data_IF_502952716379
#
_entry.id   IF_502952716379
#
_cell.length_a   1.000
_cell.length_b   1.000
_cell.length_c   1.000
_cell.angle_alpha   90.00
_cell.angle_beta   90.00
_cell.angle_gamma   90.00
#
_symmetry.space_group_name_H-M   'P 1'
#
loop_
_entity.id
_entity.type
_entity.pdbx_description
1 polymer ?
#
# COMPACT_ATOMS: atom_id res chain seq x y z
N UNK A 1 -15.22 -4.75 10.56
CA UNK A 1 -16.52 -5.36 10.84
C UNK A 1 -17.33 -4.35 12.04
N UNK A 2 -16.79 -4.02 13.08
CA UNK A 2 -16.83 -3.80 14.12
C UNK A 2 -17.22 -2.02 14.07
N UNK A 3 -16.84 -1.47 12.89
CA UNK A 3 -16.68 0.21 12.31
C UNK A 3 -17.54 -0.04 11.47
N UNK A 4 -18.90 -1.15 11.22
CA UNK A 4 -19.79 -0.62 10.34
C UNK A 4 -19.64 -1.16 9.24
N UNK A 5 -18.31 -1.95 8.89
CA UNK A 5 -18.46 -2.31 7.25
C UNK A 5 -18.80 -3.53 7.31
N UNK A 6 -19.56 -3.81 6.17
CA UNK A 6 -20.17 -5.62 5.85
C UNK A 6 -18.86 -6.69 5.28
N UNK A 7 -18.01 -6.21 4.35
CA UNK A 7 -17.13 -6.52 3.80
C UNK A 7 -15.90 -5.72 4.29
N UNK A 8 -14.92 -6.72 4.15
CA UNK A 8 -13.21 -6.28 4.66
C UNK A 8 -12.69 -7.36 3.42
N UNK A 9 -12.04 -6.61 2.38
CA UNK A 9 -11.32 -7.54 1.42
C UNK A 9 -9.55 -6.96 1.55
N UNK A 10 -8.97 -8.11 1.08
CA UNK A 10 -7.45 -7.76 0.66
C UNK A 10 -7.23 -7.18 -0.52
N UNK A 11 -6.70 -6.18 -0.10
CA UNK A 11 -5.15 -6.13 -1.64
C UNK A 11 -4.37 -6.27 -1.73
N UNK A 12 -4.31 -7.29 -2.64
CA UNK A 12 -3.15 -8.12 -3.29
C UNK A 12 -1.68 -7.32 -2.56
N UNK A 13 -0.54 -8.09 -2.36
CA UNK A 13 1.03 -7.42 -2.11
C UNK A 13 1.65 -7.00 -3.35
N UNK A 14 0.80 -7.39 -4.12
CA UNK A 14 1.79 -6.47 -5.62
C UNK A 14 1.19 -5.26 -6.06
N UNK A 15 -0.17 -4.90 -5.36
CA UNK A 15 -0.54 -3.45 -5.34
C UNK A 15 -0.77 -2.65 -3.95
N UNK A 16 -0.52 -3.67 -3.03
CA UNK A 16 -0.50 -3.03 -1.91
C UNK A 16 0.51 -2.50 -1.54
N UNK A 17 1.70 -2.83 -1.80
CA UNK A 17 2.99 -2.04 -1.40
C UNK A 17 3.81 -1.06 -2.53
N UNK A 18 2.86 -1.11 -3.96
CA UNK A 18 3.06 -0.32 -5.12
C UNK A 18 2.88 1.11 -4.80
N UNK A 19 3.24 1.77 -6.04
CA UNK A 19 2.53 3.67 -6.11
C UNK A 19 1.57 3.94 -6.18
N UNK A 20 0.98 5.11 -5.98
CA UNK A 20 -0.49 5.44 -5.64
C UNK A 20 -1.00 4.93 -6.63
N UNK A 21 -0.43 5.08 -8.17
CA UNK A 21 -1.05 4.82 -9.46
C UNK A 21 -1.42 3.33 -9.43
N UNK A 22 -0.32 2.35 -9.15
CA UNK A 22 -0.51 0.95 -9.29
C UNK A 22 -1.50 0.38 -7.79
N UNK A 23 -1.49 0.82 -6.49
CA UNK A 23 -2.23 0.78 -5.72
C UNK A 23 -3.50 0.93 -6.07
N UNK A 24 -3.48 2.16 -6.68
CA UNK A 24 -5.62 2.39 -6.80
C UNK A 24 -5.94 1.55 -8.26
N UNK A 25 -5.25 1.41 -9.56
CA UNK A 25 -5.56 0.48 -10.49
C UNK A 25 -6.41 -0.72 -9.76
N UNK A 26 -5.06 -1.29 -8.43
CA UNK A 26 -5.90 -2.58 -8.28
C UNK A 26 -6.64 -2.40 -7.67
N UNK A 27 -7.21 -1.83 -6.61
CA UNK A 27 -7.82 -1.30 -5.53
C UNK A 27 -9.40 -1.00 -6.54
N UNK A 28 -9.29 0.08 -7.50
CA UNK A 28 -10.51 0.06 -8.23
C UNK A 28 -11.23 -0.90 -8.94
N UNK A 29 -9.86 -1.93 -9.25
CA UNK A 29 -10.45 -3.12 -10.15
C UNK A 29 -11.23 -3.92 -9.37
N UNK A 30 -10.52 -4.24 -7.78
CA UNK A 30 -11.81 -5.41 -7.05
C UNK A 30 -12.59 -4.52 -7.03
N UNK A 31 -12.31 -3.11 -6.19
CA UNK A 31 -14.12 -2.18 -6.54
C UNK A 31 -15.07 -2.72 -7.28
N UNK A 32 -14.23 -2.55 -8.71
CA UNK A 32 -15.40 -2.85 -10.07
C UNK A 32 -16.07 -4.18 -10.34
N UNK A 33 -15.17 -5.18 -9.89
CA UNK A 33 -15.48 -6.70 -10.11
C UNK A 33 -16.28 -6.74 -9.05
N UNK A 34 -16.31 -6.08 -7.49
CA UNK A 34 -17.21 -6.88 -6.25
C UNK A 34 -18.73 -5.53 -7.01
N UNK A 35 -19.24 -5.48 -7.62
CA UNK A 35 -19.97 -4.20 -8.56
C UNK A 35 -20.35 -2.91 -7.35
N UNK A 36 -19.15 -2.36 -7.16
CA UNK A 36 -19.06 -1.04 -6.43
C UNK A 36 -19.40 0.18 -6.80
N UNK A 37 -20.74 0.26 -6.63
CA UNK A 37 -20.84 1.75 -7.00
C UNK A 37 -20.55 3.28 -6.85
N UNK A 38 -19.86 3.50 -5.96
CA UNK A 38 -19.89 4.51 -5.18
C UNK A 38 -18.27 4.21 -4.29
N UNK A 39 -17.39 5.43 -4.40
CA UNK A 39 -16.14 5.01 -3.76
C UNK A 39 -15.83 6.70 -2.79
N UNK A 40 -15.42 6.09 -1.57
CA UNK A 40 -15.10 7.34 -0.76
C UNK A 40 -13.51 7.10 -0.25
N UNK A 41 -13.13 8.52 -0.54
CA UNK A 41 -11.59 8.61 -0.09
C UNK A 41 -11.56 9.63 0.99
N UNK A 42 -10.40 9.97 1.25
CA UNK A 42 -10.10 10.98 2.48
C UNK A 42 -9.12 11.79 1.78
N UNK A 43 -9.06 13.20 1.42
CA UNK A 43 -8.16 14.58 0.75
C UNK A 43 -8.31 15.55 1.09
N UNK A 44 -6.84 15.89 1.18
CA UNK A 44 -6.60 17.52 1.93
C UNK A 44 -7.08 18.30 1.08
N UNK A 45 -7.00 18.63 -0.10
CA UNK A 45 -8.01 20.03 -0.33
C UNK A 45 -9.49 19.62 -0.33
N UNK A 46 -10.57 18.45 -0.44
CA UNK A 46 -11.16 18.18 -0.07
C UNK A 46 -12.08 19.08 -2.11
N UNK A 47 -11.42 19.28 -2.92
CA UNK A 47 -12.16 19.89 -3.85
C UNK A 47 -11.84 18.38 -5.35
N UNK A 48 -13.12 17.86 -5.47
CA UNK A 48 -13.28 16.49 -6.54
C UNK A 48 -13.01 17.39 -7.37
N UNK A 49 -13.89 18.71 -7.62
CA UNK A 49 -13.66 19.60 -9.17
C UNK A 49 -12.15 19.63 -9.68
N UNK A 50 -11.50 20.05 -8.55
CA UNK A 50 -10.01 20.27 -9.03
C UNK A 50 -9.54 18.89 -9.19
N UNK A 51 -9.57 17.67 -8.08
CA UNK A 51 -8.81 16.98 -8.94
C UNK A 51 -9.05 15.57 -9.63
N UNK A 52 -10.35 15.66 -9.96
CA UNK A 52 -10.57 15.57 -11.80
C UNK A 52 -10.63 16.34 -12.77
N UNK A 53 -10.09 17.83 -12.93
CA UNK A 53 -9.48 19.02 -13.56
C UNK A 53 -8.20 18.23 -14.25
N UNK A 54 -7.33 17.92 -12.70
CA UNK A 54 -5.88 17.62 -12.66
C UNK A 54 -5.69 16.08 -13.32
N UNK A 55 -6.85 15.09 -13.25
CA UNK A 55 -6.39 14.09 -13.55
C UNK A 55 -6.95 14.26 -14.83
N UNK A 56 -7.57 14.58 -15.34
CA UNK A 56 -8.13 14.65 -17.27
C UNK A 56 -6.99 15.47 -18.17
N UNK A 57 -6.10 16.35 -16.85
CA UNK A 57 -4.95 16.88 -17.56
C UNK A 57 -3.89 15.58 -18.09
N UNK A 58 -3.57 15.01 -16.93
CA UNK A 58 -2.68 13.66 -16.92
C UNK A 58 -3.20 12.72 -17.58
N UNK A 59 -4.78 12.21 -17.84
CA UNK A 59 -4.99 11.63 -18.70
C UNK A 59 -4.92 11.87 -20.64
N UNK A 60 -4.72 13.12 -20.72
CA UNK A 60 -5.60 13.65 -22.02
C UNK A 60 -4.90 14.98 -22.59
N UNK A 61 -4.27 15.34 -21.81
CA UNK A 61 -3.26 16.58 -22.49
C UNK A 61 -1.88 16.11 -22.88
N UNK A 62 -1.31 16.34 -24.27
CA UNK A 62 0.11 15.71 -24.53
C UNK A 62 1.06 16.24 -24.41
N UNK A 63 0.72 17.82 -23.53
CA UNK A 63 2.09 18.04 -22.77
C UNK A 63 2.46 17.52 -21.87
N UNK A 64 1.90 17.17 -20.91
CA UNK A 64 1.86 16.56 -19.74
C UNK A 64 3.04 15.66 -19.54
N UNK A 65 2.86 14.56 -20.55
CA UNK A 65 3.90 13.63 -20.60
C UNK A 65 5.32 14.30 -20.86
N UNK A 66 5.81 15.41 -21.90
CA UNK A 66 6.28 15.67 -22.46
C UNK A 66 6.88 16.64 -21.39
N UNK A 67 6.56 17.24 -20.86
CA UNK A 67 6.84 18.14 -19.15
C UNK A 67 7.26 17.40 -18.70
N UNK A 68 6.85 16.44 -18.11
CA UNK A 68 7.37 15.79 -16.68
C UNK A 68 8.90 14.60 -17.85
N UNK A 69 8.66 14.39 -18.84
CA UNK A 69 10.15 13.51 -19.11
C UNK A 69 11.05 14.90 -19.27
N UNK A 70 11.07 16.25 -19.59
CA UNK A 70 11.50 16.68 -19.37
C UNK A 70 11.87 17.11 -17.69
N UNK A 71 11.61 17.56 -16.96
CA UNK A 71 11.90 17.57 -15.72
C UNK A 71 12.48 16.35 -14.84
N UNK A 72 12.15 14.88 -15.47
CA UNK A 72 12.96 13.88 -14.96
C UNK A 72 14.18 14.10 -15.17
N UNK A 73 14.01 14.63 -16.70
CA UNK A 73 15.69 14.35 -17.28
C UNK A 73 16.88 15.88 -16.96
N UNK A 74 15.68 16.83 -16.24
CA UNK A 74 16.51 18.01 -15.41
C UNK A 74 17.14 17.01 -13.76
N UNK A 75 16.72 16.23 -13.85
CA UNK A 75 16.95 15.12 -12.01
C UNK A 75 16.04 15.73 -11.09
N UNK A 76 14.81 15.89 -11.06
CA UNK A 76 13.51 15.90 -10.33
C UNK A 76 13.40 14.40 -10.00
N UNK A 77 12.65 14.12 -9.39
CA UNK A 77 11.78 13.13 -8.80
C UNK A 77 11.11 12.82 -9.67
N UNK A 78 9.91 11.92 -10.10
CA UNK A 78 8.78 11.44 -10.39
C UNK A 78 7.87 12.44 -9.71
N UNK A 79 7.56 12.55 -8.19
CA UNK A 79 6.44 13.28 -7.76
C UNK A 79 6.33 14.83 -8.25
N UNK A 80 7.90 15.31 -8.24
CA UNK A 80 8.16 16.70 -8.30
C UNK A 80 8.18 17.18 -9.81
N UNK A 81 8.31 16.06 -9.90
CA UNK A 81 8.36 16.20 -12.11
C UNK A 81 7.33 16.66 -12.66
N UNK A 82 5.84 15.59 -11.96
CA UNK A 82 4.55 15.67 -12.37
C UNK A 82 3.49 16.88 -11.26
N UNK A 83 4.33 17.67 -10.05
CA UNK A 83 3.83 18.30 -9.58
C UNK A 83 3.82 19.44 -10.15
N UNK A 84 5.52 20.04 -11.03
CA UNK A 84 6.15 20.94 -11.62
C UNK A 84 5.28 21.24 -13.29
N UNK A 85 5.20 20.14 -13.85
CA UNK A 85 3.60 19.41 -15.18
C UNK A 85 2.86 20.49 -14.81
N UNK A 86 2.26 19.92 -14.09
CA UNK A 86 0.91 20.43 -13.27
C UNK A 86 0.71 22.12 -13.50
N UNK A 87 1.77 22.80 -12.70
CA UNK A 87 1.52 24.48 -12.45
C UNK A 87 2.16 24.84 -13.65
N UNK A 88 3.10 24.15 -14.55
CA UNK A 88 2.85 24.99 -15.75
C UNK A 88 1.89 24.89 -16.50
N UNK A 89 0.96 23.75 -16.47
CA UNK A 89 -0.44 23.54 -17.54
C UNK A 89 -1.64 24.71 -16.87
N UNK A 90 -1.24 24.50 -15.39
CA UNK A 90 -2.82 25.35 -14.61
C UNK A 90 -2.52 26.36 -13.54
N UNK A 91 -1.14 26.71 -13.80
CA UNK A 91 -0.74 27.64 -12.31
C UNK A 91 -1.16 26.55 -11.14
N UNK A 92 -1.61 25.72 -11.46
CA UNK A 92 -1.84 24.77 -9.81
C UNK A 92 -1.00 23.14 -9.60
N UNK A 93 -0.73 23.12 -8.32
CA UNK A 93 -0.04 21.55 -8.55
C UNK A 93 -0.93 20.75 -7.13
N UNK A 94 -0.74 19.10 -7.68
CA UNK A 94 -1.09 18.10 -6.66
C UNK A 94 0.21 17.55 -5.89
N UNK A 95 0.18 18.35 -4.73
CA UNK A 95 1.27 17.78 -3.92
C UNK A 95 1.47 16.95 -2.91
N UNK A 96 0.23 16.95 -2.08
CA UNK A 96 -0.26 16.59 -1.03
C UNK A 96 -0.41 14.79 -1.24
N UNK A 97 -0.16 14.00 -0.19
CA UNK A 97 -0.37 12.73 -0.28
C UNK A 97 -1.52 12.10 -0.84
N UNK A 98 -2.52 12.41 0.24
CA UNK A 98 -3.88 11.91 -0.25
C UNK A 98 -4.83 12.40 -1.23
N UNK A 99 -4.35 13.55 -1.65
CA UNK A 99 -4.82 14.23 -3.08
C UNK A 99 -3.76 13.17 -4.35
N UNK A 100 -2.92 13.20 -3.99
CA UNK A 100 -2.12 12.51 -4.84
C UNK A 100 -3.21 11.00 -5.00
N UNK A 101 -3.22 10.79 -4.41
CA UNK A 101 -3.82 9.05 -4.23
C UNK A 101 -5.00 9.18 -4.71
N UNK A 102 -5.78 10.31 -3.92
CA UNK A 102 -7.09 10.63 -4.86
C UNK A 102 -7.32 10.64 -6.27
N UNK A 103 -6.08 11.78 -6.67
CA UNK A 103 -6.15 11.63 -8.09
C UNK A 103 -5.83 10.56 -9.03
N UNK A 104 -5.29 9.45 -8.04
CA UNK A 104 -4.69 7.80 -8.71
C UNK A 104 -5.87 7.08 -8.95
N UNK A 105 -6.89 7.40 -8.35
CA UNK A 105 -7.81 6.48 -7.75
C UNK A 105 -9.06 7.00 -9.02
N UNK A 106 -9.03 8.62 -9.54
CA UNK A 106 -9.91 9.17 -10.56
C UNK A 106 -9.06 8.59 -12.19
N UNK A 107 -7.89 8.51 -11.73
CA UNK A 107 -7.35 8.15 -13.23
C UNK A 107 -7.69 6.84 -13.01
N UNK A 108 -7.36 5.84 -12.13
CA UNK A 108 -7.76 4.42 -12.82
C UNK A 108 -9.49 4.46 -12.67
N UNK A 109 -10.62 4.84 -12.62
CA UNK A 109 -11.84 5.02 -12.76
C UNK A 109 -11.83 5.25 -14.62
N UNK A 110 -11.48 6.30 -14.39
CA UNK A 110 -11.37 7.20 -16.12
C UNK A 110 -10.78 6.41 -16.86
N UNK A 111 -9.82 6.02 -16.78
CA UNK A 111 -8.87 4.80 -17.56
C UNK A 111 -9.37 3.82 -17.96
N UNK A 112 -10.01 2.86 -17.32
CA UNK A 112 -10.83 2.14 -17.31
C UNK A 112 -12.61 2.01 -17.64
N UNK A 113 -13.02 3.21 -17.91
CA UNK A 113 -14.19 3.62 -18.33
C UNK A 113 -15.25 2.77 -16.82
N UNK A 114 -15.10 2.90 -15.59
CA UNK A 114 -15.76 1.84 -14.72
C UNK A 114 -17.00 3.19 -14.15
N UNK A 115 -18.25 2.50 -13.95
CA UNK A 115 -19.18 3.81 -13.89
C UNK A 115 -19.34 3.10 -11.83
N UNK A 116 -18.05 4.19 -11.15
CA UNK A 116 -17.91 4.32 -9.74
C UNK A 116 -18.29 6.20 -9.58
N UNK A 117 -19.24 6.17 -9.20
CA UNK A 117 -18.30 7.64 -8.57
C UNK A 117 -17.94 7.93 -7.70
N UNK A 118 -17.10 9.08 -7.37
CA UNK A 118 -16.19 9.14 -6.39
C UNK A 118 -16.81 10.35 -5.17
N UNK A 119 -16.44 10.55 -4.03
CA UNK A 119 -16.88 11.09 -3.51
C UNK A 119 -15.36 11.04 -2.34
N UNK A 120 -14.92 12.80 -2.25
CA UNK A 120 -13.85 13.31 -0.88
C UNK A 120 -14.74 13.02 0.48
N UNK A 121 -13.76 13.24 1.47
CA UNK A 121 -13.60 13.37 2.86
C UNK A 121 -12.72 14.73 3.28
N UNK A 122 -13.14 15.51 3.73
CA UNK A 122 -11.79 16.49 4.31
C UNK A 122 -10.95 15.93 5.46
N UNK A 123 -9.87 15.84 4.78
CA UNK A 123 -8.74 15.02 6.26
C UNK A 123 -8.70 16.73 6.87
N UNK A 124 -8.28 16.39 8.52
CA UNK A 124 -8.94 17.14 9.59
C UNK A 124 -7.32 17.54 9.86
N UNK A 125 -6.14 16.80 9.71
CA UNK A 125 -5.00 16.41 10.17
C UNK A 125 -3.74 16.26 9.13
N UNK A 126 -2.73 16.81 9.29
CA UNK A 126 -1.24 16.80 8.57
C UNK A 126 -1.04 15.34 8.46
N UNK A 127 -0.63 15.21 7.23
CA UNK A 127 -0.48 13.21 7.30
C UNK A 127 0.95 13.24 7.52
N UNK A 128 1.80 13.94 7.81
CA UNK A 128 3.31 14.00 8.16
C UNK A 128 3.63 14.27 10.23
N UNK A 129 2.23 14.71 10.73
CA UNK A 129 2.25 15.04 12.01
C UNK A 129 2.70 13.84 12.61
N UNK A 130 3.78 13.87 13.51
CA UNK A 130 4.45 12.90 13.82
C UNK A 130 4.17 12.82 16.04
N UNK A 131 3.30 14.25 16.10
CA UNK A 131 2.47 14.29 17.56
C UNK A 131 1.14 13.86 17.67
N UNK A 132 0.78 12.98 18.75
CA UNK A 132 -0.14 12.75 19.16
C UNK A 132 -1.53 14.04 18.55
N UNK A 133 -2.69 14.18 18.30
CA UNK A 133 -3.80 15.10 18.88
C UNK A 133 -4.76 14.80 19.54
N UNK A 134 -5.45 15.80 20.73
CA UNK A 134 -6.17 15.06 21.22
C UNK A 134 -7.40 13.70 21.05
N UNK A 135 -8.04 14.23 20.02
CA UNK A 135 -9.21 13.25 19.01
C UNK A 135 -8.85 12.54 18.07
N UNK A 136 -8.10 13.27 16.88
CA UNK A 136 -8.04 12.16 15.71
C UNK A 136 -6.63 12.34 15.20
N UNK A 137 -5.45 11.24 15.12
CA UNK A 137 -3.99 11.63 15.38
C UNK A 137 -3.43 10.68 13.46
N UNK A 138 -2.87 11.26 13.28
CA UNK A 138 -2.55 10.66 11.97
C UNK A 138 -1.91 9.23 12.26
N UNK A 139 -1.95 7.94 11.21
CA UNK A 139 -2.27 6.68 11.45
C UNK A 139 -0.30 6.44 12.12
N UNK A 140 0.74 7.54 11.65
CA UNK A 140 2.09 7.63 11.65
C UNK A 140 2.35 8.18 12.98
N UNK A 141 2.33 8.56 13.44
CA UNK A 141 1.95 9.18 15.34
C UNK A 141 1.35 8.45 15.91
N UNK A 142 0.39 7.56 15.66
CA UNK A 142 0.05 6.46 16.36
C UNK A 142 0.52 5.05 16.44
N UNK A 143 1.75 4.77 15.39
CA UNK A 143 2.24 4.13 14.90
C UNK A 143 3.46 4.36 16.20
N UNK A 144 4.16 5.78 15.91
CA UNK A 144 5.43 6.07 16.83
C UNK A 144 4.96 6.39 18.36
N UNK A 145 3.50 6.22 18.74
CA UNK A 145 3.70 6.63 20.48
C UNK A 145 2.90 5.22 20.82
N UNK A 146 2.59 3.84 19.88
CA UNK A 146 2.81 2.65 20.77
C UNK A 146 4.06 2.37 20.53
N UNK A 147 5.05 2.34 19.50
CA UNK A 147 6.82 2.02 19.14
C UNK A 147 7.26 3.01 20.68
N UNK A 148 7.28 4.14 21.25
CA UNK A 148 7.62 4.93 22.13
C UNK A 148 6.58 4.27 23.45
N UNK A 149 5.77 3.12 23.59
CA UNK A 149 4.93 2.77 24.41
C UNK A 149 4.18 4.05 25.28
N UNK A 150 3.45 4.86 24.11
CA UNK A 150 2.66 5.89 25.08
C UNK A 150 1.36 5.68 24.64
N UNK A 151 0.87 5.90 25.81
CA UNK A 151 -0.92 5.39 25.59
C UNK A 151 -1.55 6.23 24.78
N UNK A 152 -2.60 5.54 23.71
CA UNK A 152 -3.19 6.13 22.65
C UNK A 152 -4.60 5.59 22.97
N UNK A 153 -5.50 5.56 23.64
CA UNK A 153 -6.74 4.82 23.79
C UNK A 153 -7.37 6.30 23.26
N UNK A 154 -7.08 7.40 23.65
CA UNK A 154 -8.25 8.31 22.85
C UNK A 154 -8.09 8.83 21.86
N UNK A 155 -6.61 8.05 20.89
CA UNK A 155 -6.58 8.29 19.54
C UNK A 155 -7.28 7.25 18.59
N UNK A 156 -7.64 6.03 19.00
CA UNK A 156 -8.20 5.08 18.77
C UNK A 156 -9.92 4.23 19.29
N UNK A 157 -10.69 3.94 18.43
CA UNK A 157 -11.78 3.55 18.82
C UNK A 157 -11.95 2.35 20.10
N UNK A 158 -12.41 2.24 20.31
CA UNK A 158 -12.51 1.62 21.82
C UNK A 158 -12.34 0.32 21.53
N UNK A 159 -12.96 -0.23 20.24
CA UNK A 159 -12.67 -1.73 20.35
C UNK A 159 -11.51 -1.86 19.35
N UNK A 160 -10.70 -1.47 19.23
CA UNK A 160 -9.64 -1.24 18.57
C UNK A 160 -8.22 -2.01 19.88
N UNK A 161 -8.97 -1.35 20.93
CA UNK A 161 -7.89 -1.18 22.41
C UNK A 161 -7.56 -2.88 22.70
N UNK A 162 -8.63 -3.60 22.91
CA UNK A 162 -8.15 -4.89 23.63
C UNK A 162 -7.01 -6.11 22.35
N UNK A 163 -7.20 -5.76 20.90
CA UNK A 163 -6.39 -5.62 20.21
C UNK A 163 -4.96 -5.24 20.54
N UNK A 164 -4.80 -4.14 20.66
CA UNK A 164 -3.58 -3.59 21.02
C UNK A 164 -2.87 -3.74 22.04
N UNK A 165 -4.08 -4.44 22.91
CA UNK A 165 -3.42 -4.84 24.36
C UNK A 165 -2.99 -6.16 24.00
N UNK A 166 -3.18 -7.35 23.16
CA UNK A 166 -3.11 -8.22 22.63
C UNK A 166 -1.63 -8.71 22.00
N UNK A 167 -1.22 -7.13 21.51
CA UNK A 167 0.30 -7.33 20.91
C UNK A 167 1.65 -7.38 22.07
N UNK A 168 0.88 -7.24 22.94
CA UNK A 168 1.96 -7.11 24.07
C UNK A 168 3.61 -6.01 23.94
N UNK A 169 2.91 -5.29 23.79
CA UNK A 169 4.22 -3.80 23.15
C UNK A 169 4.82 -4.34 22.50
N UNK A 170 5.08 -5.19 21.90
CA UNK A 170 6.07 -5.59 20.23
C UNK A 170 5.02 -5.56 19.13
N UNK A 171 5.36 -4.11 18.73
CA UNK A 171 5.26 -3.53 17.48
C UNK A 171 6.38 -3.78 16.93
N UNK A 172 5.89 -4.63 15.61
CA UNK A 172 6.86 -5.12 14.63
C UNK A 172 7.23 -4.12 13.62
N UNK A 173 8.89 -3.59 13.78
CA UNK A 173 9.39 -2.48 12.80
C UNK A 173 9.89 -2.81 11.25
N UNK A 174 10.27 -1.78 10.84
CA UNK A 174 11.55 -2.29 9.52
C UNK A 174 12.90 -2.72 9.87
N UNK A 175 13.06 -2.39 11.28
CA UNK A 175 14.93 -2.80 11.93
C UNK A 175 14.77 -4.24 12.70
N UNK A 176 13.29 -4.82 12.90
CA UNK A 176 13.47 -6.31 13.00
C UNK A 176 13.60 -6.94 11.89
N UNK A 177 13.31 -6.68 10.36
CA UNK A 177 13.73 -7.27 9.76
C UNK A 177 14.96 -7.06 8.74
N UNK A 178 15.67 -5.95 9.39
CA UNK A 178 17.08 -5.31 9.02
C UNK A 178 18.06 -6.39 8.88
N UNK A 179 18.10 -7.38 9.89
CA UNK A 179 18.81 -8.35 9.76
C UNK A 179 19.15 -9.56 8.75
N UNK A 180 17.62 -9.85 8.59
CA UNK A 180 17.41 -10.63 6.74
C UNK A 180 18.01 -9.88 5.96
N UNK A 181 17.62 -8.63 5.89
CA UNK A 181 17.94 -7.80 4.73
C UNK A 181 19.68 -7.82 4.36
N UNK A 182 20.30 -7.54 5.72
CA UNK A 182 21.46 -7.81 5.72
C UNK A 182 22.51 -8.59 5.36
N UNK A 183 21.61 -9.91 5.87
CA UNK A 183 21.94 -11.60 5.12
C UNK A 183 21.88 -11.49 3.85
N UNK A 184 20.37 -11.14 3.32
CA UNK A 184 20.66 -11.61 2.15
C UNK A 184 21.25 -10.34 1.29
N UNK A 185 21.91 -9.33 1.67
CA UNK A 185 23.27 -8.16 0.55
C UNK A 185 23.95 -8.91 0.89
N UNK A 186 24.74 -9.44 1.71
CA UNK A 186 26.01 -10.16 1.83
C UNK A 186 26.04 -10.90 1.00
N UNK A 187 24.97 -12.30 0.64
CA UNK A 187 25.20 -13.52 0.34
C UNK A 187 24.50 -13.69 -1.05
N UNK A 188 23.45 -12.87 -1.87
CA UNK A 188 22.97 -12.82 -2.34
C UNK A 188 23.67 -12.43 -3.83
N UNK A 189 24.01 -13.57 -5.12
CA UNK A 189 24.81 -13.48 -5.86
C UNK A 189 23.69 -13.20 -7.48
N UNK A 190 22.54 -13.18 -7.14
CA UNK A 190 21.90 -13.26 -8.10
C UNK A 190 21.63 -11.85 -9.38
N UNK A 191 21.43 -12.12 -10.42
CA UNK A 191 21.47 -11.04 -11.32
C UNK A 191 20.17 -10.35 -11.78
N UNK A 192 18.74 -10.99 -10.74
CA UNK A 192 17.49 -10.43 -10.71
C UNK A 192 17.61 -8.60 -10.67
N UNK A 193 16.63 -8.71 -11.14
CA UNK A 193 15.94 -6.98 -11.43
C UNK A 193 14.72 -7.47 -10.26
N UNK A 194 14.52 -5.87 -9.43
CA UNK A 194 13.47 -5.43 -8.74
C UNK A 194 12.92 -4.56 -8.92
N UNK A 195 11.52 -4.14 -9.01
CA UNK A 195 10.72 -2.76 -9.43
C UNK A 195 11.46 -2.11 -8.11
N UNK A 196 11.74 -0.94 -8.39
CA UNK A 196 12.18 0.37 -7.60
C UNK A 196 13.46 -0.11 -7.34
N UNK A 197 14.33 -0.89 -7.66
CA UNK A 197 15.34 -0.90 -7.50
C UNK A 197 16.31 -1.44 -8.41
N UNK A 198 17.16 -0.27 -9.19
CA UNK A 198 17.73 -0.53 -9.98
C UNK A 198 19.35 -1.30 -9.82
N UNK A 199 19.84 -1.59 -10.75
CA UNK A 199 21.53 -2.38 -10.26
C UNK A 199 22.42 -1.67 -9.53
N UNK A 200 22.49 0.01 -10.62
CA UNK A 200 23.19 0.81 -9.26
C UNK A 200 22.92 1.04 -7.90
N UNK A 201 21.82 1.28 -7.92
CA UNK A 201 21.35 1.49 -6.36
C UNK A 201 21.42 0.05 -5.46
N UNK A 202 20.85 -1.22 -5.73
CA UNK A 202 21.57 -2.41 -5.51
C UNK A 202 22.41 -2.56 -4.77
N UNK A 203 23.54 -2.40 -6.13
CA UNK A 203 24.86 -2.44 -5.90
C UNK A 203 25.35 -1.12 -4.63
N UNK A 204 25.05 -0.12 -4.38
CA UNK A 204 25.09 0.52 -3.69
C UNK A 204 24.84 0.65 -1.99
N UNK A 205 23.52 -0.23 -2.28
CA UNK A 205 23.25 -0.60 -1.00
C UNK A 205 24.24 -1.94 -0.27
N UNK A 206 24.26 -2.85 -1.31
CA UNK A 206 25.47 -3.93 -0.91
C UNK A 206 26.64 -3.84 -0.46
N UNK A 207 27.29 -2.37 -0.73
CA UNK A 207 28.55 -1.47 -0.74
C UNK A 207 28.31 -1.02 0.75
N UNK A 208 27.56 -0.81 1.15
CA UNK A 208 26.85 0.10 2.14
C UNK A 208 26.84 -1.06 3.44
N UNK A 209 25.91 -1.71 3.82
CA UNK A 209 25.12 -2.66 4.15
C UNK A 209 26.18 -3.01 5.35
N UNK A 210 27.52 -3.41 5.02
CA UNK A 210 28.43 -3.50 6.23
C UNK A 210 29.12 -2.25 6.84
N UNK A 211 28.39 -1.07 6.79
CA UNK A 211 29.04 -0.28 7.61
C UNK A 211 27.64 0.68 8.47
N UNK A 212 26.48 0.36 8.32
CA UNK A 212 25.55 0.77 8.77
C UNK A 212 24.64 -0.21 9.77
N UNK A 213 24.29 0.19 11.36
CA UNK A 213 23.42 -0.70 11.71
C UNK A 213 22.29 -1.04 12.01
N UNK A 214 21.03 0.07 11.27
CA UNK A 214 19.91 -0.09 10.94
C UNK A 214 19.25 -0.18 9.66
N UNK A 215 17.93 -0.10 9.62
CA UNK A 215 16.95 -0.02 8.29
C UNK A 215 17.57 1.71 7.58
N UNK A 216 17.34 2.13 8.39
CA UNK A 216 17.35 4.27 8.41
C UNK A 216 18.61 4.64 7.73
N UNK A 217 19.55 4.08 8.69
CA UNK A 217 20.83 4.46 8.45
C UNK A 217 21.13 3.60 6.97
N UNK A 218 20.94 2.69 6.42
CA UNK A 218 21.25 2.03 5.10
C UNK A 218 20.60 2.95 4.10
N UNK A 219 18.80 3.22 4.56
CA UNK A 219 18.22 4.16 3.10
C UNK A 219 18.99 5.46 3.23
N UNK A 220 19.30 6.13 4.17
CA UNK A 220 19.83 7.46 4.12
C UNK A 220 21.24 7.51 3.32
N UNK A 221 22.57 6.27 3.48
CA UNK A 221 23.21 6.04 2.95
C UNK A 221 23.11 6.06 1.42
N UNK A 222 22.38 5.59 0.87
CA UNK A 222 22.21 5.79 -0.80
C UNK A 222 21.21 6.67 -1.21
N UNK A 223 20.68 7.44 -0.75
CA UNK A 223 18.88 8.24 -0.91
C UNK A 223 19.98 9.79 -1.36
N UNK A 224 19.44 10.26 -2.33
CA UNK A 224 19.75 11.34 -3.22
C UNK A 224 18.21 12.04 -2.93
N UNK A 225 18.53 13.23 -3.78
CA UNK A 225 17.43 14.37 -4.19
C UNK A 225 16.10 13.42 -5.39
N UNK A 226 16.88 12.90 -6.43
CA UNK A 226 16.14 12.20 -7.09
C UNK A 226 15.86 10.71 -6.46
N UNK A 227 16.15 10.23 -5.99
CA UNK A 227 15.66 8.86 -5.16
C UNK A 227 15.01 8.74 -3.45
N UNK A 228 13.86 9.09 -3.50
CA UNK A 228 13.32 8.99 -2.35
C UNK A 228 13.45 8.15 -1.73
N UNK A 229 13.72 8.13 0.00
CA UNK A 229 13.49 6.73 1.04
C UNK A 229 12.20 6.18 0.74
N UNK A 230 10.75 6.66 0.19
CA UNK A 230 9.92 5.69 0.11
C UNK A 230 10.09 4.70 -1.20
N UNK A 231 10.93 4.99 -2.07
CA UNK A 231 11.22 4.30 -3.57
C UNK A 231 12.16 3.04 -2.82
N UNK A 232 13.23 3.94 -2.05
CA UNK A 232 14.37 2.75 -1.29
C UNK A 232 13.50 1.68 -0.29
N UNK A 233 12.78 2.06 0.48
CA UNK A 233 12.40 1.49 0.83
C UNK A 233 11.18 0.30 0.20
N UNK A 234 10.47 0.20 -0.28
CA UNK A 234 9.68 -0.21 -1.12
C UNK A 234 10.85 -1.53 -1.92
N UNK A 235 11.97 -0.76 -2.83
CA UNK A 235 12.58 -1.44 -2.91
C UNK A 235 13.27 -2.58 -2.18
N UNK A 236 13.55 -2.50 -1.25
CA UNK A 236 13.98 -3.22 -0.40
C UNK A 236 13.15 -4.15 0.26
N UNK A 237 11.95 -3.79 0.13
CA UNK A 237 10.58 -4.75 0.40
C UNK A 237 10.54 -5.96 -0.65
N UNK A 238 10.92 -5.04 -1.73
CA UNK A 238 10.75 -6.05 -2.93
C UNK A 238 11.92 -7.37 -2.78
N UNK A 239 12.99 -6.43 -2.81
CA UNK A 239 14.38 -7.47 -2.61
C UNK A 239 13.92 -8.38 -1.13
N UNK A 240 13.80 -8.38 -0.06
CA UNK A 240 13.63 -9.10 0.93
C UNK A 240 12.57 -10.02 0.39
N UNK A 241 11.32 -9.93 -0.57
CA UNK A 241 10.34 -10.81 -0.70
C UNK A 241 10.92 -11.97 -1.94
N UNK A 242 11.78 -11.31 -2.66
CA UNK A 242 11.76 -11.88 -3.90
C UNK A 242 10.90 -11.42 -4.90
N UNK A 243 10.33 -10.26 -4.24
CA UNK A 243 9.37 -9.84 -5.62
C UNK A 243 10.68 -9.26 -7.03
N UNK A 244 10.62 -9.93 -7.89
CA UNK A 244 11.46 -9.85 -8.99
C UNK A 244 10.55 -8.74 -9.91
N UNK A 245 11.13 -8.43 -11.25
CA UNK A 245 10.59 -7.96 -12.22
C UNK A 245 9.93 -8.43 -12.89
N UNK A 246 9.92 -10.26 -13.53
CA UNK A 246 9.25 -11.07 -13.25
C UNK A 246 8.37 -11.10 -12.75
N UNK A 247 8.30 -11.49 -12.03
CA UNK A 247 7.31 -11.74 -10.79
C UNK A 247 6.10 -10.50 -10.97
N UNK A 248 6.56 -9.26 -10.74
CA UNK A 248 5.71 -8.40 -10.84
C UNK A 248 5.20 -8.25 -12.18
N UNK A 249 5.66 -9.00 -13.10
CA UNK A 249 5.24 -8.83 -14.79
C UNK A 249 3.97 -10.39 -14.49
N UNK A 250 3.96 -10.69 -14.13
CA UNK A 250 3.19 -12.14 -14.04
C UNK A 250 2.67 -11.97 -13.44
N UNK A 251 2.25 -10.95 -11.99
CA UNK A 251 0.94 -11.20 -10.93
C UNK A 251 0.39 -9.26 -11.49
N UNK A 252 0.48 -8.71 -12.62
CA UNK A 252 0.06 -7.42 -13.43
C UNK A 252 -1.62 -6.94 -12.98
N UNK A 253 -2.16 -8.19 -13.11
CA UNK A 253 -3.26 -7.42 -13.01
C UNK A 253 -4.12 -8.87 -11.55
N UNK A 254 -5.31 -8.15 -11.24
CA UNK A 254 -5.78 -8.76 -10.12
C UNK A 254 -6.25 -10.16 -10.37
N UNK A 255 -6.23 -11.19 -9.73
CA UNK A 255 -6.50 -12.38 -10.16
C UNK A 255 -7.77 -13.07 -9.39
N UNK A 256 -7.89 -12.59 -8.19
CA UNK A 256 -9.01 -13.38 -7.17
C UNK A 256 -9.13 -11.95 -5.99
N UNK A 257 -10.73 -12.72 -5.74
CA UNK A 257 -11.05 -11.37 -4.61
C UNK A 257 -10.84 -12.35 -3.22
N UNK A 258 -10.14 -11.94 -2.41
CA UNK A 258 -9.95 -12.52 -0.95
C UNK A 258 -10.48 -11.77 0.05
N UNK A 259 -11.26 -12.55 0.47
CA UNK A 259 -12.51 -11.81 1.84
C UNK A 259 -11.81 -11.97 3.07
N UNK A 260 -11.64 -11.00 3.95
CA UNK A 260 -10.58 -10.93 5.27
C UNK A 260 -11.81 -11.05 6.64
N UNK A 261 -13.01 -10.21 6.07
CA UNK A 261 -14.27 -9.82 7.19
C UNK A 261 -15.23 -10.04 6.53
N UNK A 262 -16.33 -10.25 6.93
CA UNK A 262 -17.84 -10.58 6.52
C UNK A 262 -19.49 -10.49 7.80
N UNK A 263 -20.14 -9.76 6.93
CA UNK A 263 -21.41 -9.43 8.29
C UNK A 263 -22.23 -10.54 7.28
N UNK A 264 -23.38 -10.68 7.79
CA UNK A 264 -25.07 -11.09 7.54
C UNK A 264 -25.26 -10.65 5.69
N UNK A 265 -25.27 -8.83 6.59
CA UNK A 265 -25.49 -8.31 4.94
C UNK A 265 -24.35 -8.39 3.90
N UNK A 266 -23.19 -8.46 4.10
CA UNK A 266 -22.04 -9.00 3.20
C UNK A 266 -22.05 -10.29 2.49
N UNK A 267 -22.43 -10.96 3.59
CA UNK A 267 -22.89 -12.56 2.52
C UNK A 267 -23.98 -12.28 1.46
N UNK A 268 -25.01 -11.88 2.31
CA UNK A 268 -26.05 -11.60 1.00
C UNK A 268 -26.26 -11.54 -0.01
N UNK A 269 -25.07 -10.17 0.02
CA UNK A 269 -24.23 -8.95 -1.35
C UNK A 269 -23.64 -10.36 -1.87
N UNK A 270 -22.75 -10.92 -1.90
CA UNK A 270 -21.70 -11.70 -2.25
C UNK A 270 -22.50 -13.02 -2.71
N UNK A 271 -23.72 -13.21 -2.23
CA UNK A 271 -24.42 -14.53 -2.44
C UNK A 271 -25.33 -13.96 -4.11
N UNK A 272 -25.85 -12.49 -3.87
CA UNK A 272 -26.12 -11.91 -5.29
C UNK A 272 -25.18 -11.76 -6.33
N UNK A 273 -23.72 -11.61 -6.11
CA UNK A 273 -23.15 -11.40 -6.88
C UNK A 273 -22.19 -12.38 -7.85
N UNK A 274 -21.76 -13.82 -6.66
CA UNK A 274 -21.06 -14.26 -7.17
C UNK A 274 -20.93 -15.11 -8.06
N UNK A 275 -22.27 -15.12 -9.13
CA UNK A 275 -22.09 -15.67 -10.16
C UNK A 275 -21.73 -14.91 -11.65
N UNK A 276 -22.16 -13.42 -11.52
CA UNK A 276 -21.59 -12.68 -12.12
C UNK A 276 -20.46 -12.03 -12.14
N UNK A 277 -19.73 -11.72 -10.51
CA UNK A 277 -18.28 -11.38 -10.89
C UNK A 277 -17.21 -11.90 -11.39
N UNK A 278 -16.49 -11.30 -12.59
CA UNK A 278 -15.64 -11.50 -13.08
C UNK A 278 -14.42 -12.76 -12.76
N UNK A 279 -14.08 -11.97 -11.29
CA UNK A 279 -12.91 -12.71 -10.27
C UNK A 279 -13.40 -13.61 -9.37
N UNK A 280 -12.68 -14.95 -9.07
CA UNK A 280 -13.00 -15.91 -8.10
C UNK A 280 -12.93 -15.43 -7.21
N UNK A 281 -14.31 -15.56 -5.96
CA UNK A 281 -14.30 -14.83 -4.58
C UNK A 281 -13.47 -15.94 -3.48
N UNK A 282 -12.78 -15.79 -2.96
CA UNK A 282 -11.68 -17.04 -1.82
C UNK A 282 -11.80 -16.37 -0.73
N UNK A 283 -12.73 -17.38 0.30
CA UNK A 283 -13.38 -17.44 1.75
C UNK A 283 -12.18 -18.07 2.81
N UNK A 284 -11.35 -18.55 1.82
CA UNK A 284 -10.53 -19.63 2.93
C UNK A 284 -9.25 -19.50 1.53
N UNK A 285 -7.98 -19.65 2.34
CA UNK A 285 -6.57 -19.60 1.61
C UNK A 285 -6.28 -21.09 1.11
N UNK A 286 -5.91 -20.91 -0.23
CA UNK A 286 -6.04 -22.76 -0.41
C UNK A 286 -4.92 -22.84 -1.00
N UNK A 287 -3.65 -23.98 -1.42
CA UNK A 287 -2.22 -24.31 -1.97
C UNK A 287 -3.28 -24.47 -3.60
N UNK A 288 -3.67 -23.16 -4.17
CA UNK A 288 -3.80 -22.89 -5.41
C UNK A 288 -2.38 -22.74 -6.45
N UNK A 289 -3.22 -22.57 -7.63
CA UNK A 289 -1.72 -22.49 -8.36
C UNK A 289 -1.76 -20.86 -9.25
N UNK A 290 -2.28 -20.18 -8.35
CA UNK A 290 -2.16 -18.88 -8.69
C UNK A 290 -1.47 -18.48 -8.08
N UNK A 291 -0.20 -17.73 -8.99
CA UNK A 291 1.16 -17.25 -8.77
C UNK A 291 0.66 -15.78 -7.64
N UNK A 292 -0.04 -14.90 -7.65
CA UNK A 292 -0.39 -14.13 -6.81
C UNK A 292 -1.04 -14.49 -5.41
N UNK A 293 -1.68 -15.54 -5.00
CA UNK A 293 -1.85 -16.18 -3.82
C UNK A 293 -0.75 -17.03 -2.94
N UNK A 294 -0.10 -17.31 -4.30
CA UNK A 294 1.26 -17.97 -3.94
C UNK A 294 2.23 -17.30 -2.95
N UNK A 295 2.18 -16.09 -3.44
CA UNK A 295 3.10 -15.08 -3.42
C UNK A 295 2.88 -13.90 -2.04
N UNK A 296 1.14 -14.13 -1.80
CA UNK A 296 0.56 -13.76 -0.79
C UNK A 296 1.16 -14.80 0.85
N UNK A 297 0.91 -16.02 0.52
CA UNK A 297 1.63 -16.99 1.25
C UNK A 297 3.51 -16.71 1.70
N UNK A 298 3.90 -16.58 0.73
CA UNK A 298 5.35 -16.44 0.81
C UNK A 298 5.81 -15.01 1.72
N UNK A 299 4.80 -13.89 1.52
CA UNK A 299 5.37 -12.66 2.28
C UNK A 299 4.59 -13.11 3.66
N UNK A 300 3.61 -13.88 4.33
CA UNK A 300 2.94 -13.98 5.69
C UNK A 300 4.17 -14.88 6.19
N UNK A 301 4.99 -15.89 5.12
CA UNK A 301 6.33 -16.95 5.97
C UNK A 301 7.20 -15.23 6.60
N UNK A 302 7.59 -15.07 5.71
CA UNK A 302 8.80 -13.60 5.79
C UNK A 302 8.17 -12.97 7.04
N UNK A 303 6.76 -12.61 6.62
CA UNK A 303 5.96 -11.37 8.16
C UNK A 303 6.32 -12.49 9.36
N UNK A 304 6.06 -13.95 9.56
CA UNK A 304 6.32 -14.67 10.70
C UNK A 304 7.50 -14.92 11.04
N UNK A 305 8.76 -14.22 10.60
CA UNK A 305 10.07 -14.35 11.15
C UNK A 305 10.32 -13.48 12.30
N UNK A 306 9.22 -12.55 12.52
CA UNK A 306 9.72 -11.88 13.48
C UNK A 306 8.16 -11.33 14.26
N UNK A 307 7.07 -12.13 13.71
CA UNK A 307 5.95 -12.50 14.50
C UNK A 307 6.47 -13.44 15.37
N UNK A 308 6.13 -13.13 17.01
CA UNK A 308 6.70 -14.26 18.25
C UNK A 308 6.08 -15.52 17.54
N UNK A 309 6.80 -16.49 17.62
CA UNK A 309 6.44 -17.72 18.15
C UNK A 309 4.92 -18.36 18.70
N UNK A 310 4.50 -16.96 19.39
CA UNK A 310 3.25 -17.34 20.14
C UNK A 310 2.09 -17.41 18.84
N UNK A 311 2.61 -16.97 17.79
CA UNK A 311 1.33 -17.17 16.96
C UNK A 311 1.76 -17.90 15.83
N UNK A 312 1.24 -19.47 15.65
CA UNK A 312 1.93 -19.78 14.24
C UNK A 312 1.28 -19.36 13.17
N UNK A 313 1.77 -18.03 12.53
CA UNK A 313 0.88 -17.17 11.38
C UNK A 313 0.81 -18.28 10.10
N UNK A 314 1.66 -18.97 10.27
CA UNK A 314 1.80 -19.95 8.63
C UNK A 314 0.52 -21.26 8.80
N UNK A 315 0.22 -21.93 9.91
CA UNK A 315 -0.47 -22.51 9.73
C UNK A 315 -2.13 -21.61 9.73
N UNK A 316 -2.24 -20.59 10.60
CA UNK A 316 -3.05 -20.23 10.96
C UNK A 316 -3.88 -19.57 9.28
N UNK A 317 -3.07 -18.85 8.78
CA UNK A 317 -3.42 -18.76 7.23
C UNK A 317 -4.29 -19.41 6.36
N UNK A 318 -4.00 -20.70 6.65
CA UNK A 318 -4.73 -21.88 6.42
C UNK A 318 -6.37 -22.30 6.69
N UNK A 319 -6.21 -22.09 8.59
CA UNK A 319 -7.18 -22.03 9.16
C UNK A 319 -8.17 -20.97 9.18
N UNK A 320 -7.28 -19.83 8.81
CA UNK A 320 -8.34 -18.51 9.13
C UNK A 320 -9.42 -18.72 7.93
N UNK A 321 -10.59 -17.99 8.48
CA UNK A 321 -11.62 -17.72 7.33
C UNK A 321 -12.00 -16.38 7.93
N UNK A 322 -13.04 -15.77 6.76
CA UNK A 322 -13.57 -14.27 7.28
C UNK A 322 -14.00 -14.44 8.51
N UNK A 323 -13.86 -13.16 9.20
CA UNK A 323 -14.08 -12.95 10.84
C UNK A 323 -15.33 -12.36 10.17
N UNK A 324 -16.20 -13.42 10.95
CA UNK A 324 -17.76 -12.60 11.27
C UNK A 324 -17.92 -12.05 12.66
N UNK A 325 -19.04 -10.64 11.87
CA UNK A 325 -19.33 -9.88 12.39
C UNK A 325 -19.57 -10.32 14.29
N UNK A 326 -20.09 -11.42 14.42
CA UNK A 326 -20.80 -11.91 15.85
C UNK A 326 -19.99 -12.78 16.54
N UNK A 327 -18.52 -12.83 15.86
CA UNK A 327 -17.58 -13.30 16.54
C UNK A 327 -16.46 -12.84 17.61
N UNK A 328 -16.82 -12.89 18.86
CA UNK A 328 -15.69 -12.38 19.73
C UNK A 328 -14.46 -12.92 19.66
#
# INVERSE_FOLDING_TARGET
LKAGFDLVVELPFPFATASSDAFADGAIKLAHALGVTDLVFGSESDDLTYLEEMTDIELYDKSFDSLVRVYLASGLNYPSARSQAFTDITGKSISLPNDILASSYLKAIKKNNYSITAHSIKRTNDYNSNQLEENISSASSIRKALIDGNNISAQVPDFVIPYLESIENKVITNDDYFKYLKYKLITDNNDNSYPSLDKSLLNKLKKNITKVTSYDELINSVKTKNITYRKIARGLLYYLCDFTTDARNKMSDITYIRILGISDNGRNYLNKIKKDCSLPIISKFTREKDNMLAFEYKTTIIYSLEYNNKYNVIDDEFKIFPIRKDEK
#
